data_IF_363508238154
#
_entry.id   IF_363508238154
#
_cell.length_a   1.000
_cell.length_b   1.000
_cell.length_c   1.000
_cell.angle_alpha   90.00
_cell.angle_beta   90.00
_cell.angle_gamma   90.00
#
_symmetry.space_group_name_H-M   'P 1'
#
loop_
_entity.id
_entity.type
_entity.pdbx_description
1 polymer ?
#
# COMPACT_ATOMS: atom_id res chain seq x y z
N UNK A 1 -21.87 4.13 -26.76
CA UNK A 1 -21.05 4.51 -26.45
C UNK A 1 -20.38 4.90 -25.31
N UNK A 2 -19.93 3.87 -24.63
CA UNK A 2 -19.64 3.76 -23.37
C UNK A 2 -18.72 4.71 -22.67
N UNK A 3 -18.86 5.60 -21.30
CA UNK A 3 -18.10 6.44 -21.00
C UNK A 3 -16.88 5.54 -19.98
N UNK A 4 -16.84 3.84 -19.97
CA UNK A 4 -15.57 3.11 -19.49
C UNK A 4 -14.63 2.82 -20.74
N UNK A 5 -15.15 2.81 -22.32
CA UNK A 5 -14.15 2.57 -23.17
C UNK A 5 -13.20 3.88 -23.11
N UNK A 6 -13.34 4.76 -22.79
CA UNK A 6 -12.51 6.17 -23.43
C UNK A 6 -11.50 6.15 -21.64
N UNK A 7 -12.40 5.70 -20.66
CA UNK A 7 -10.95 5.67 -19.13
C UNK A 7 -9.86 4.71 -19.64
N UNK A 8 -9.82 3.56 -20.52
CA UNK A 8 -9.00 2.53 -20.82
C UNK A 8 -7.92 3.04 -22.15
N UNK A 9 -8.16 3.78 -22.63
CA UNK A 9 -7.28 3.93 -24.05
C UNK A 9 -6.57 5.69 -23.20
N UNK A 10 -7.01 6.33 -22.59
CA UNK A 10 -6.05 6.94 -21.98
C UNK A 10 -5.02 6.80 -20.94
N UNK A 11 -5.33 5.58 -20.24
CA UNK A 11 -4.33 4.92 -19.35
C UNK A 11 -3.35 4.26 -19.87
N UNK A 12 -3.66 3.76 -21.15
CA UNK A 12 -2.51 2.78 -22.20
C UNK A 12 -1.49 3.98 -22.53
N UNK A 13 -2.08 5.18 -22.98
CA UNK A 13 -1.13 6.28 -23.72
C UNK A 13 -0.40 6.76 -22.97
N UNK A 14 -0.75 7.03 -21.32
CA UNK A 14 0.04 7.50 -20.35
C UNK A 14 1.09 7.01 -19.75
N UNK A 15 1.52 5.88 -20.16
CA UNK A 15 2.34 5.20 -19.77
C UNK A 15 3.77 5.27 -20.63
N UNK A 16 5.14 5.94 -19.89
CA UNK A 16 6.38 6.85 -20.74
C UNK A 16 7.12 4.60 -21.36
N UNK A 17 7.46 5.11 -22.48
CA UNK A 17 8.10 3.94 -23.18
C UNK A 17 9.04 3.46 -22.60
N UNK A 18 9.64 4.60 -21.58
CA UNK A 18 10.92 3.61 -20.66
C UNK A 18 10.54 3.90 -18.77
N UNK A 19 10.28 2.79 -18.69
CA UNK A 19 10.00 2.60 -17.30
C UNK A 19 11.65 3.92 -16.16
N UNK A 20 11.25 5.36 -15.68
CA UNK A 20 11.98 5.71 -15.56
C UNK A 20 12.99 4.91 -14.27
N UNK A 21 14.58 4.79 -14.18
CA UNK A 21 14.81 3.96 -13.26
C UNK A 21 14.34 5.17 -12.17
N UNK A 22 14.50 4.29 -11.11
CA UNK A 22 14.37 4.77 -9.57
C UNK A 22 15.78 5.11 -9.28
N UNK A 23 15.19 6.88 -8.43
CA UNK A 23 16.92 7.21 -8.20
C UNK A 23 17.26 6.72 -6.53
N UNK A 24 18.00 7.07 -5.97
CA UNK A 24 18.42 6.47 -4.43
C UNK A 24 17.35 6.77 -3.81
N UNK A 25 16.85 7.94 -3.96
CA UNK A 25 15.54 8.48 -3.03
C UNK A 25 14.41 7.82 -3.41
N UNK A 26 14.00 7.58 -4.25
CA UNK A 26 12.81 6.68 -4.96
C UNK A 26 13.04 5.28 -4.15
N UNK A 27 14.13 4.73 -4.51
CA UNK A 27 14.75 3.40 -3.52
C UNK A 27 14.57 3.28 -2.21
N UNK A 28 14.50 4.61 -1.43
CA UNK A 28 14.34 4.80 0.00
C UNK A 28 13.07 4.55 0.51
N UNK A 29 12.60 5.48 -0.31
CA UNK A 29 10.70 5.41 -0.14
C UNK A 29 10.21 4.09 -0.36
N UNK A 30 10.56 3.39 -0.84
CA UNK A 30 9.97 2.02 -1.51
C UNK A 30 10.52 1.02 -0.91
N UNK A 31 11.70 0.90 -0.43
CA UNK A 31 12.33 0.14 0.85
C UNK A 31 11.44 0.20 2.11
N UNK A 32 11.62 1.78 2.41
CA UNK A 32 10.45 1.82 3.81
C UNK A 32 8.88 1.57 3.63
N UNK A 33 8.73 1.44 2.72
CA UNK A 33 6.83 0.80 2.33
C UNK A 33 7.18 -0.45 2.69
N UNK A 34 8.54 -0.88 1.37
CA UNK A 34 8.19 -2.73 2.03
C UNK A 34 8.67 -3.20 3.21
N UNK A 35 9.18 -2.30 3.98
CA UNK A 35 9.44 -2.84 5.44
C UNK A 35 8.20 -2.78 6.11
N UNK A 36 7.56 -1.26 6.14
CA UNK A 36 6.25 -1.44 6.54
C UNK A 36 4.89 -2.79 6.41
N UNK A 37 5.40 -3.31 4.99
CA UNK A 37 4.51 -3.81 4.55
C UNK A 37 4.65 -5.58 4.96
N UNK A 38 6.47 -5.59 5.20
CA UNK A 38 6.70 -6.40 6.35
C UNK A 38 6.12 -6.64 7.17
N UNK A 39 6.54 -5.75 7.93
CA UNK A 39 5.75 -5.53 9.23
C UNK A 39 4.10 -5.80 9.37
N UNK A 40 3.40 -5.42 8.68
CA UNK A 40 1.80 -5.63 8.43
C UNK A 40 1.54 -7.37 8.62
N UNK A 41 2.21 -8.00 7.63
CA UNK A 41 2.56 -9.28 7.37
C UNK A 41 2.54 -10.20 8.84
N UNK A 42 3.80 -9.88 9.44
CA UNK A 42 4.14 -11.09 10.38
C UNK A 42 4.78 -10.33 11.72
N UNK A 43 4.16 -8.34 11.79
CA UNK A 43 4.09 -7.79 13.34
C UNK A 43 3.34 -8.56 14.14
N UNK A 44 2.02 -9.55 13.87
CA UNK A 44 1.53 -10.31 14.84
C UNK A 44 2.03 -11.57 15.28
N UNK A 45 3.03 -11.89 15.01
CA UNK A 45 3.78 -12.73 15.64
C UNK A 45 4.91 -12.58 16.75
N UNK A 46 5.01 -11.17 16.94
CA UNK A 46 6.25 -10.47 17.82
C UNK A 46 5.49 -10.96 18.65
N UNK A 47 6.14 -11.69 20.03
CA UNK A 47 6.11 -12.10 21.68
C UNK A 47 6.60 -10.96 22.38
N UNK A 48 6.11 -10.27 21.61
CA UNK A 48 6.63 -8.27 22.57
C UNK A 48 5.24 -7.85 22.69
N UNK A 49 4.71 -7.58 23.85
CA UNK A 49 2.79 -6.91 24.22
C UNK A 49 3.24 -5.63 23.66
N UNK A 50 4.19 -4.89 24.24
CA UNK A 50 3.77 -3.43 23.35
C UNK A 50 4.27 -3.69 21.91
N UNK A 51 5.12 -4.24 21.17
CA UNK A 51 4.59 -4.07 20.15
C UNK A 51 3.26 -4.49 19.30
N UNK A 52 2.82 -5.76 20.29
CA UNK A 52 1.65 -6.31 19.69
C UNK A 52 0.73 -4.82 19.68
N UNK A 53 0.48 -4.26 21.01
CA UNK A 53 -0.44 -2.51 20.80
C UNK A 53 -0.33 -1.65 19.60
N UNK A 54 0.83 -1.96 19.45
CA UNK A 54 1.73 -0.45 18.68
C UNK A 54 1.00 -1.39 17.28
N UNK A 55 1.16 -2.70 16.64
CA UNK A 55 0.26 -3.62 15.71
C UNK A 55 -1.15 -2.81 15.85
N UNK A 56 -1.84 -3.23 16.55
CA UNK A 56 -3.09 -2.87 16.43
C UNK A 56 -3.81 -1.95 16.25
N UNK A 57 -3.07 -0.85 16.85
CA UNK A 57 -3.20 0.73 16.39
C UNK A 57 -2.75 0.93 15.27
N UNK A 58 -1.90 0.15 14.68
CA UNK A 58 -0.83 0.81 13.56
C UNK A 58 -1.75 0.12 12.18
N UNK A 59 -2.38 -1.03 12.52
CA UNK A 59 -3.15 -1.15 11.28
C UNK A 59 -4.35 -0.04 10.49
N UNK A 60 -5.07 -0.19 11.76
CA UNK A 60 -6.36 0.86 11.57
C UNK A 60 -5.94 2.15 11.31
N UNK A 61 -4.49 2.83 11.84
CA UNK A 61 -4.25 3.78 11.39
C UNK A 61 -3.76 3.54 9.88
N UNK A 62 -3.31 3.14 9.36
CA UNK A 62 -2.53 2.88 7.85
C UNK A 62 -4.00 2.83 7.26
N UNK A 63 -4.73 1.96 7.48
CA UNK A 63 -6.40 2.54 6.69
C UNK A 63 -6.80 3.62 6.51
N UNK A 64 -6.74 4.79 7.86
CA UNK A 64 -7.63 5.72 7.89
C UNK A 64 -6.52 6.66 7.27
N UNK A 65 -5.46 6.50 7.03
CA UNK A 65 -4.65 7.12 6.85
C UNK A 65 -4.78 7.10 4.75
N UNK A 66 -4.68 6.00 4.35
CA UNK A 66 -5.24 5.61 2.88
C UNK A 66 -6.82 6.36 2.81
N UNK A 67 -7.60 6.15 3.74
CA UNK A 67 -9.01 6.65 2.96
C UNK A 67 -9.11 8.12 3.16
N UNK A 68 -8.27 9.26 4.10
CA UNK A 68 -8.00 9.91 4.28
C UNK A 68 -7.45 10.67 3.05
N UNK A 69 -6.23 10.00 2.73
CA UNK A 69 -5.09 10.59 1.70
C UNK A 69 -5.62 9.60 0.34
N UNK A 70 -7.15 9.71 -0.33
CA UNK A 70 -7.39 9.04 -1.58
C UNK A 70 -7.13 8.06 -1.74
N UNK A 71 -6.26 6.92 -1.02
CA UNK A 71 -5.62 5.67 -1.09
C UNK A 71 -4.12 5.58 -1.19
N UNK A 72 -3.29 7.20 -0.75
CA UNK A 72 -2.22 7.19 -1.27
C UNK A 72 -1.80 6.92 -0.02
N UNK A 73 -0.03 6.40 0.18
CA UNK A 73 0.68 6.51 1.14
C UNK A 73 1.31 7.88 1.66
N UNK A 74 0.89 8.56 2.55
CA UNK A 74 1.47 9.63 3.20
C UNK A 74 3.06 9.83 2.46
N UNK A 75 3.61 8.68 2.88
CA UNK A 75 5.02 8.73 1.75
C UNK A 75 5.15 9.27 0.66
N UNK A 76 4.44 8.88 -0.13
CA UNK A 76 4.35 8.96 -1.52
C UNK A 76 4.20 10.79 -2.05
N UNK A 77 3.40 11.42 -1.07
CA UNK A 77 3.21 12.78 -0.56
C UNK A 77 4.04 13.44 -0.16
N UNK A 78 5.22 12.94 0.33
CA UNK A 78 6.20 13.83 0.67
C UNK A 78 7.29 13.43 -0.25
N UNK A 79 7.30 12.56 -0.38
CA UNK A 79 8.43 12.24 -2.12
C UNK A 79 8.02 12.89 -2.97
N UNK A 80 6.82 13.10 -3.30
CA UNK A 80 6.47 14.11 -4.17
C UNK A 80 6.18 15.39 -4.12
N UNK A 81 6.19 15.99 -2.75
CA UNK A 81 6.35 17.16 -1.76
C UNK A 81 7.97 17.47 -2.30
N UNK A 82 8.88 16.60 -1.86
CA UNK A 82 10.30 16.97 -1.69
C UNK A 82 11.07 17.02 -3.20
N UNK A 83 10.41 16.59 -4.60
CA UNK A 83 10.65 16.50 -5.55
C UNK A 83 9.80 17.48 -6.39
N UNK A 84 8.73 17.93 -6.08
CA UNK A 84 8.10 18.95 -6.94
C UNK A 84 7.63 20.22 -6.19
N UNK A 85 7.90 20.00 -4.48
CA UNK A 85 7.06 21.10 -4.51
C UNK A 85 5.49 21.01 -3.90
N UNK A 86 5.36 20.33 -4.59
CA UNK A 86 3.89 19.73 -4.32
C UNK A 86 3.04 18.47 -3.74
N UNK A 87 2.24 18.54 -2.49
CA UNK A 87 1.95 17.81 -2.04
C UNK A 87 1.75 16.66 -2.18
N UNK A 88 0.94 17.03 -4.08
CA UNK A 88 0.74 15.30 -4.80
C UNK A 88 0.68 16.21 -6.07
N UNK A 89 0.64 15.28 -6.93
CA UNK A 89 1.14 15.12 -8.27
C UNK A 89 -0.14 15.67 -9.28
N UNK A 90 -0.55 15.95 -10.36
CA UNK A 90 -1.46 16.06 -10.73
C UNK A 90 -1.88 14.41 -11.29
N UNK A 91 -3.19 14.63 -11.70
CA UNK A 91 -4.05 13.32 -11.45
C UNK A 91 -3.22 12.73 -12.85
N UNK A 92 -2.78 11.50 -12.87
CA UNK A 92 -2.04 10.73 -13.91
C UNK A 92 -0.91 10.84 -14.15
N UNK A 93 0.22 11.92 -13.66
CA UNK A 93 1.50 12.21 -13.55
C UNK A 93 2.18 11.17 -12.96
N UNK A 94 1.67 10.69 -12.31
CA UNK A 94 2.60 9.78 -10.76
C UNK A 94 1.41 8.31 -10.75
N UNK A 95 2.39 7.12 -11.88
CA UNK A 95 1.53 5.89 -11.72
C UNK A 95 1.26 5.30 -10.23
N UNK A 96 2.10 5.60 -9.37
CA UNK A 96 2.52 5.07 -8.25
C UNK A 96 1.90 5.73 -6.99
N UNK A 97 1.10 6.70 -7.54
CA UNK A 97 0.04 7.00 -6.44
C UNK A 97 -1.02 6.41 -6.06
N UNK A 98 -1.01 5.78 -5.15
CA UNK A 98 -2.12 4.97 -4.32
C UNK A 98 -2.64 3.35 -5.50
N UNK A 99 -1.81 3.01 -6.40
CA UNK A 99 -1.59 1.79 -7.10
C UNK A 99 -0.22 0.82 -6.50
N UNK A 100 0.14 1.33 -6.21
CA UNK A 100 1.87 0.81 -6.06
C UNK A 100 1.86 -0.87 -5.45
N UNK A 101 1.07 -1.31 -4.61
CA UNK A 101 0.69 -2.88 -4.45
C UNK A 101 -0.18 -3.34 -6.08
N UNK A 102 -0.95 -2.65 -6.53
CA UNK A 102 -1.75 -3.09 -7.64
C UNK A 102 -0.58 -3.53 -8.83
N UNK A 103 0.27 -2.27 -9.29
CA UNK A 103 1.44 -2.05 -10.15
C UNK A 103 2.29 -3.04 -9.88
N UNK A 104 3.15 -3.55 -8.67
CA UNK A 104 3.97 -4.94 -8.08
C UNK A 104 2.94 -5.80 -8.56
N UNK A 105 1.64 -5.96 -7.90
CA UNK A 105 1.24 -7.30 -8.35
C UNK A 105 1.06 -7.62 -9.96
N UNK A 106 0.62 -6.70 -10.77
CA UNK A 106 0.72 -6.84 -12.30
C UNK A 106 2.11 -7.31 -13.08
N UNK A 107 3.35 -6.17 -12.35
CA UNK A 107 4.39 -6.90 -12.39
C UNK A 107 4.98 -8.17 -12.01
N UNK A 108 4.64 -8.73 -10.89
CA UNK A 108 5.24 -9.58 -10.66
C UNK A 108 4.44 -11.04 -11.12
N UNK A 109 2.97 -10.98 -11.22
CA UNK A 109 2.42 -11.88 -11.93
C UNK A 109 1.56 -12.15 -13.64
N UNK A 110 1.85 -10.63 -14.17
CA UNK A 110 0.93 -10.20 -15.11
C UNK A 110 -0.21 -10.22 -15.21
N UNK A 111 -0.45 -10.39 -14.59
CA UNK A 111 -2.78 -10.15 -14.43
C UNK A 111 -3.15 -8.81 -13.91
N UNK A 112 -3.61 -8.42 -14.98
CA UNK A 112 -4.88 -6.84 -15.17
C UNK A 112 -6.03 -7.73 -13.82
N UNK A 113 -5.74 -7.51 -12.81
CA UNK A 113 -7.14 -7.51 -11.89
C UNK A 113 -7.54 -5.99 -11.59
N UNK A 114 -8.69 -5.71 -11.43
CA UNK A 114 -9.46 -4.39 -11.47
C UNK A 114 -9.08 -4.13 -10.04
N UNK A 115 -8.78 -2.45 -10.12
CA UNK A 115 -8.40 -2.14 -8.39
C UNK A 115 -9.13 -2.03 -7.54
N UNK A 116 -11.09 -2.06 -7.88
CA UNK A 116 -11.74 -2.52 -6.86
C UNK A 116 -11.15 -3.66 -6.03
N UNK A 117 -11.17 -4.75 -7.17
CA UNK A 117 -11.03 -6.32 -6.51
C UNK A 117 -9.29 -6.50 -5.76
N UNK A 118 -8.54 -5.44 -6.21
CA UNK A 118 -7.30 -5.12 -5.15
C UNK A 118 -7.40 -4.84 -3.80
N UNK A 119 -8.60 -3.55 -3.82
CA UNK A 119 -8.61 -2.98 -2.35
C UNK A 119 -9.72 -3.57 -1.88
N UNK A 120 -10.18 -4.58 -1.99
CA UNK A 120 -11.53 -5.25 -1.26
C UNK A 120 -10.39 -6.37 -0.73
N UNK A 121 -9.71 -6.94 -1.78
CA UNK A 121 -8.35 -7.63 -1.21
C UNK A 121 -7.56 -7.75 -0.16
N UNK A 122 -6.77 -6.03 -0.50
CA UNK A 122 -6.22 -5.80 0.82
C UNK A 122 -6.53 -5.44 2.25
N UNK A 123 -7.70 -4.74 1.48
CA UNK A 123 -9.12 -4.62 2.97
C UNK A 123 -8.95 -6.24 3.89
N UNK A 124 -9.07 -6.79 3.37
CA UNK A 124 -9.54 -8.22 3.65
C UNK A 124 -7.97 -8.74 4.42
N UNK A 125 -7.32 -8.55 3.59
CA UNK A 125 -5.79 -9.06 4.42
C UNK A 125 -5.59 -8.39 5.78
N UNK A 126 -5.83 -6.79 5.64
CA UNK A 126 -5.09 -6.46 6.53
C UNK A 126 -6.30 -6.56 8.00
N UNK A 127 -7.43 -7.22 7.51
CA UNK A 127 -8.75 -7.08 8.44
C UNK A 127 -8.59 -8.40 9.27
N UNK A 128 -7.95 -9.62 8.92
CA UNK A 128 -7.53 -10.81 8.86
C UNK A 128 -6.19 -10.73 9.76
N UNK A 129 -5.40 -9.65 9.27
CA UNK A 129 -3.88 -9.21 10.01
C UNK A 129 -4.03 -9.05 11.76
N UNK A 130 -4.85 -7.58 11.49
CA UNK A 130 -5.02 -7.26 12.80
C UNK A 130 -6.35 -8.16 13.77
N UNK A 131 -6.78 -9.48 13.22
CA UNK A 131 -7.83 -10.16 14.47
C UNK A 131 -6.37 -11.13 14.47
N UNK A 132 -5.71 -11.50 14.11
CA UNK A 132 -4.85 -12.56 14.52
C UNK A 132 -3.82 -11.34 15.48
N UNK A 133 -3.47 -10.21 14.75
CA UNK A 133 -3.02 -9.35 16.20
C UNK A 133 -3.54 -9.56 17.49
N UNK A 134 -4.98 -9.00 17.61
CA UNK A 134 -5.93 -8.84 18.63
C UNK A 134 -5.82 -10.95 19.35
N UNK A 135 -5.99 -11.37 18.47
CA UNK A 135 -5.66 -12.93 19.11
C UNK A 135 -4.71 -12.99 19.86
N UNK A 136 -3.27 -13.18 19.37
CA UNK A 136 -2.45 -12.95 19.92
C UNK A 136 -2.36 -12.04 21.58
N UNK A 137 -2.35 -10.80 21.46
CA UNK A 137 -2.39 -10.06 22.64
C UNK A 137 -3.33 -10.60 24.01
N UNK A 138 -4.43 -11.04 23.35
CA UNK A 138 -5.92 -12.00 23.64
C UNK A 138 -5.31 -13.27 24.28
N UNK A 139 -4.01 -13.94 23.79
CA UNK A 139 -3.30 -15.16 24.37
C UNK A 139 -3.99 -16.11 23.87
N UNK A 140 -5.13 -16.16 22.52
CA UNK A 140 -5.54 -17.20 22.03
C UNK A 140 -4.75 -17.55 20.53
N UNK A 141 -3.71 -17.09 20.73
CA UNK A 141 -2.78 -17.72 19.56
C UNK A 141 -1.62 -17.83 20.77
N UNK A 142 -0.86 -19.11 20.14
CA UNK A 142 0.62 -18.83 21.11
C UNK A 142 0.60 -19.75 22.78
N UNK A 143 -0.50 -20.10 23.22
CA UNK A 143 -0.51 -20.36 24.80
C UNK A 143 0.25 -21.50 24.54
N UNK A 144 0.95 -21.85 25.59
CA UNK A 144 1.67 -23.61 25.64
C UNK A 144 3.24 -22.88 26.21
N UNK A 145 3.32 -21.52 27.10
CA UNK A 145 4.57 -21.99 28.03
C UNK A 145 3.89 -21.49 29.24
#
# INVERSE_FOLDING_TARGET
>A
MSLMDEDEDILDTALPEHPQKRDAMGNAFFYHHFVMMLYILAGWVVPFRPALWFYVFFIPSVVLQWRVNRNTCILNNIETMIRTGQWRSAPGKNSEEGGWLWTLARKLTGWDISHFAMDVFIYCLMGTFLLLGLSHLNGWLFWGE
#
